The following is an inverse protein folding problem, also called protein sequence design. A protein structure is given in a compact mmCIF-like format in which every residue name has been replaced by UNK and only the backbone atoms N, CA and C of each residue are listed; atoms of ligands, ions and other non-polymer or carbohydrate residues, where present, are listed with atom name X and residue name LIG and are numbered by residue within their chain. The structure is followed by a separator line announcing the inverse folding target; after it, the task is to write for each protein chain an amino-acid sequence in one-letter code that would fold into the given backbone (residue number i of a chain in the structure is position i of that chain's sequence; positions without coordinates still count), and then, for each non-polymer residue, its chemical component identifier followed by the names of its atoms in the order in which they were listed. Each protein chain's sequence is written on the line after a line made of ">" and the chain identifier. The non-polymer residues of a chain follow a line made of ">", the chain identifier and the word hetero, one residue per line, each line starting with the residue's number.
data_IF_099428310101
#
_entry.id   IF_099428310101
#
_cell.length_a   1.000
_cell.length_b   1.000
_cell.length_c   1.000
_cell.angle_alpha   90.00
_cell.angle_beta   90.00
_cell.angle_gamma   90.00
#
_symmetry.space_group_name_H-M   'P 1'
#
loop_
_entity.id
_entity.type
_entity.pdbx_description
1 polymer ?
#
# COMPACT_ATOMS: atom_id res chain seq x y z
N UNK A 1 4.84 -1.13 -25.32
CA UNK A 1 5.23 -1.67 -24.70
C UNK A 1 6.15 -0.81 -23.77
N UNK A 2 5.38 -0.46 -22.49
CA UNK A 2 6.16 0.11 -21.14
C UNK A 2 7.23 -0.35 -20.43
N UNK A 3 8.30 -0.56 -20.22
CA UNK A 3 9.06 -0.85 -19.34
C UNK A 3 9.76 -0.45 -18.16
N UNK A 4 9.79 -0.39 -17.15
CA UNK A 4 10.25 0.24 -15.80
C UNK A 4 11.92 -0.56 -15.45
N UNK A 5 12.47 0.10 -15.47
CA UNK A 5 13.72 0.33 -14.57
C UNK A 5 14.34 0.46 -13.63
N UNK A 6 14.39 -0.03 -13.04
CA UNK A 6 14.86 0.12 -11.37
C UNK A 6 16.46 0.50 -11.10
N UNK A 7 17.39 1.57 -11.09
CA UNK A 7 18.30 1.69 -10.94
C UNK A 7 19.00 1.84 -9.77
N UNK A 8 20.09 0.85 -9.68
CA UNK A 8 20.44 0.75 -8.21
C UNK A 8 22.42 1.03 -8.03
N UNK A 9 22.97 1.26 -7.26
CA UNK A 9 24.41 1.62 -7.41
C UNK A 9 25.40 -0.03 -7.67
N UNK A 10 24.98 -0.67 -7.31
CA UNK A 10 25.91 -2.23 -7.48
C UNK A 10 26.82 -2.27 -6.58
N UNK A 11 27.35 -3.61 -6.16
CA UNK A 11 28.35 -3.70 -5.70
C UNK A 11 29.39 -4.95 -5.44
N UNK A 12 30.64 -4.43 -5.74
CA UNK A 12 31.49 -5.64 -6.01
C UNK A 12 31.13 -7.04 -5.47
N UNK A 13 30.77 -7.01 -4.30
CA UNK A 13 29.87 -8.41 -3.90
C UNK A 13 28.33 -8.33 -4.63
N UNK A 14 29.00 -10.31 -5.29
CA UNK A 14 27.85 -10.64 -6.41
C UNK A 14 26.69 -10.47 -5.68
N UNK A 15 26.47 -10.77 -4.37
CA UNK A 15 25.19 -11.39 -3.30
C UNK A 15 24.78 -10.11 -2.89
N UNK A 16 25.29 -9.09 -2.99
CA UNK A 16 24.40 -8.16 -2.55
C UNK A 16 23.74 -7.31 -3.56
N UNK A 17 24.11 -7.72 -4.96
CA UNK A 17 23.25 -7.19 -5.93
C UNK A 17 22.04 -7.65 -5.87
N UNK A 18 20.61 -7.50 -5.14
CA UNK A 18 19.37 -7.86 -5.02
C UNK A 18 18.66 -7.19 -5.65
N UNK A 19 19.02 -6.46 -6.68
CA UNK A 19 18.15 -5.54 -7.11
C UNK A 19 16.97 -6.00 -8.23
N UNK A 20 17.10 -7.25 -8.93
CA UNK A 20 16.27 -8.12 -9.25
C UNK A 20 15.50 -8.65 -8.58
N UNK A 21 15.35 -8.86 -7.56
CA UNK A 21 14.34 -9.44 -6.30
C UNK A 21 13.28 -7.98 -5.95
N UNK A 22 13.54 -7.05 -6.00
CA UNK A 22 12.91 -5.43 -6.20
C UNK A 22 12.02 -5.21 -7.17
N UNK A 23 12.98 -5.34 -8.64
CA UNK A 23 12.02 -5.81 -9.71
C UNK A 23 11.09 -6.46 -10.19
N UNK A 24 11.38 -7.81 -9.36
CA UNK A 24 10.14 -9.18 -9.25
C UNK A 24 9.42 -8.64 -8.71
N UNK A 25 9.33 -8.08 -7.45
CA UNK A 25 8.31 -7.92 -6.33
C UNK A 25 7.12 -6.90 -7.06
N UNK A 26 8.21 -5.67 -7.41
CA UNK A 26 7.51 -4.97 -8.05
C UNK A 26 7.03 -5.24 -9.51
N UNK A 27 7.36 -6.02 -10.55
CA UNK A 27 6.48 -6.77 -11.72
C UNK A 27 5.18 -7.43 -10.72
N UNK A 28 5.25 -8.17 -9.83
CA UNK A 28 4.02 -8.70 -9.58
C UNK A 28 2.95 -7.90 -9.02
N UNK A 29 3.58 -6.87 -8.23
CA UNK A 29 2.71 -5.69 -8.11
C UNK A 29 1.69 -5.42 -8.90
N UNK A 30 2.65 -4.77 -9.76
CA UNK A 30 2.39 -3.55 -10.95
C UNK A 30 1.34 -4.32 -11.91
N UNK A 31 1.69 -5.69 -12.60
CA UNK A 31 1.33 -5.89 -13.21
C UNK A 31 1.21 -7.73 -13.37
N UNK A 32 -0.09 -8.24 -12.49
CA UNK A 32 -0.35 -9.22 -12.21
C UNK A 32 -0.89 -9.76 -13.55
N UNK A 33 0.05 -10.92 -13.59
CA UNK A 33 -0.54 -11.86 -15.32
C UNK A 33 0.47 -11.75 -16.27
N UNK A 34 1.54 -10.43 -16.76
CA UNK A 34 2.37 -10.09 -17.11
C UNK A 34 3.55 -11.39 -17.73
N UNK A 35 3.37 -11.92 -18.68
CA UNK A 35 4.17 -13.25 -19.19
C UNK A 35 5.36 -12.49 -19.08
N UNK A 36 6.09 -11.04 -19.65
CA UNK A 36 6.95 -10.35 -20.09
C UNK A 36 7.90 -9.78 -18.84
N UNK A 37 9.02 -9.85 -18.82
CA UNK A 37 10.18 -8.75 -17.65
C UNK A 37 9.75 -7.71 -17.88
N UNK A 38 8.89 -6.96 -17.70
CA UNK A 38 8.47 -5.28 -17.64
C UNK A 38 8.81 -4.69 -16.79
N UNK A 39 9.45 -5.22 -15.82
CA UNK A 39 10.32 -4.50 -14.75
C UNK A 39 12.13 -5.00 -14.70
N UNK A 40 13.01 -4.29 -14.91
CA UNK A 40 14.36 -4.51 -14.82
C UNK A 40 14.79 -3.63 -14.29
N UNK A 41 16.52 -4.60 -13.70
CA UNK A 41 17.61 -3.76 -12.68
C UNK A 41 18.60 -3.64 -13.45
N UNK A 42 19.04 -2.27 -13.29
CA UNK A 42 20.12 -1.86 -13.96
C UNK A 42 21.05 -1.20 -13.03
N UNK A 43 22.21 -0.79 -12.96
CA UNK A 43 22.97 -0.63 -11.98
C UNK A 43 24.31 0.26 -12.38
N UNK A 44 24.41 1.02 -11.70
CA UNK A 44 25.33 2.94 -11.67
C UNK A 44 27.06 2.18 -11.95
N UNK A 45 27.23 1.34 -11.18
CA UNK A 45 28.69 0.49 -11.10
C UNK A 45 28.86 -0.53 -10.14
N UNK A 46 29.92 -1.52 -10.85
CA UNK A 46 30.09 -3.23 -9.60
C UNK A 46 29.14 -3.68 -10.48
N UNK A 47 28.25 -3.53 -11.04
CA UNK A 47 27.47 -4.76 -11.41
C UNK A 47 26.32 -4.38 -13.05
N UNK A 48 26.05 -5.52 -13.21
CA UNK A 48 25.90 -5.67 -14.96
C UNK A 48 24.07 -5.65 -15.01
N UNK A 49 23.51 -5.36 -16.14
CA UNK A 49 23.39 -4.65 -16.83
C UNK A 49 23.82 -2.66 -16.57
N UNK A 50 24.93 -2.28 -16.51
CA UNK A 50 24.92 -1.02 -16.93
C UNK A 50 23.92 -0.36 -17.33
N UNK A 51 23.29 0.85 -16.59
CA UNK A 51 21.52 1.74 -17.00
C UNK A 51 21.79 2.04 -18.60
N UNK A 52 23.07 2.16 -19.15
CA UNK A 52 22.87 2.35 -20.30
C UNK A 52 22.60 1.13 -21.30
N UNK A 53 23.49 0.04 -21.02
CA UNK A 53 23.18 -1.08 -21.48
C UNK A 53 21.74 -1.90 -21.16
N UNK A 54 21.06 -1.17 -19.54
CA UNK A 54 19.57 -2.11 -19.70
C UNK A 54 18.87 -1.06 -20.61
N UNK A 55 18.94 0.59 -20.74
CA UNK A 55 18.28 1.11 -21.72
C UNK A 55 18.13 0.41 -23.22
N UNK A 56 19.36 0.22 -23.52
CA UNK A 56 19.40 -0.23 -24.98
C UNK A 56 18.86 -1.34 -25.16
N UNK A 57 18.69 -2.30 -24.41
CA UNK A 57 18.15 -3.85 -23.93
C UNK A 57 16.78 -3.55 -24.20
N UNK A 58 16.26 -2.91 -23.46
CA UNK A 58 14.52 -2.09 -23.34
C UNK A 58 14.46 -1.84 -25.10
N UNK A 59 15.15 -0.81 -25.34
CA UNK A 59 14.95 -0.19 -26.31
C UNK A 59 15.02 -1.41 -27.79
N UNK A 60 15.95 -2.46 -27.76
CA UNK A 60 15.82 -3.46 -28.78
C UNK A 60 15.04 -4.22 -28.37
N UNK A 61 14.39 -4.75 -27.44
CA UNK A 61 12.65 -5.36 -27.04
C UNK A 61 11.55 -4.24 -27.60
N UNK A 62 11.55 -3.38 -28.24
CA UNK A 62 10.52 -2.71 -28.55
C UNK A 62 9.90 -1.34 -27.69
N UNK A 63 10.22 -1.37 -26.68
CA UNK A 63 10.16 -0.56 -25.85
C UNK A 63 9.54 0.78 -26.40
N UNK A 64 7.93 0.96 -26.26
CA UNK A 64 8.02 2.69 -26.46
C UNK A 64 8.17 3.50 -25.43
N UNK A 65 8.45 3.22 -24.19
CA UNK A 65 8.34 4.10 -23.26
C UNK A 65 9.22 3.34 -21.73
N UNK A 66 10.08 3.88 -21.20
CA UNK A 66 11.27 3.84 -20.28
C UNK A 66 10.98 4.48 -19.07
N UNK A 67 10.52 4.07 -18.15
CA UNK A 67 10.21 4.61 -17.03
C UNK A 67 11.54 4.16 -16.00
N UNK A 68 12.37 4.88 -15.57
CA UNK A 68 13.93 5.13 -14.76
C UNK A 68 13.73 5.37 -13.60
N UNK A 69 13.57 4.42 -12.19
CA UNK A 69 13.15 4.78 -11.00
C UNK A 69 14.79 4.49 -10.47
N UNK A 70 15.17 5.57 -9.36
CA UNK A 70 16.04 5.62 -9.31
C UNK A 70 16.20 4.68 -7.34
N UNK A 71 16.51 3.77 -7.32
CA UNK A 71 16.41 3.10 -5.99
C UNK A 71 17.70 3.35 -5.06
N UNK A 72 17.30 4.81 -4.52
CA UNK A 72 18.03 5.05 -3.75
C UNK A 72 17.91 5.87 -2.77
N UNK A 73 18.39 5.73 -1.19
CA UNK A 73 17.86 6.36 -0.23
C UNK A 73 17.96 7.59 0.40
N UNK A 74 19.07 8.03 -0.05
CA UNK A 74 19.95 9.68 -0.46
C UNK A 74 19.65 9.96 -1.84
N UNK A 75 20.07 11.42 -1.74
CA UNK A 75 20.63 12.23 -3.07
C UNK A 75 21.70 12.60 -2.75
N UNK A 76 22.50 11.91 -3.23
CA UNK A 76 24.15 11.59 -3.08
C UNK A 76 24.18 12.75 -4.61
N UNK A 77 25.15 13.48 -4.91
CA UNK A 77 25.53 14.25 -5.97
C UNK A 77 24.97 13.19 -7.35
N UNK A 78 26.06 11.82 -7.23
CA UNK A 78 26.31 10.85 -8.46
C UNK A 78 24.41 10.32 -8.66
N UNK A 79 23.59 10.83 -7.85
CA UNK A 79 21.93 10.04 -8.26
C UNK A 79 21.61 11.22 -8.74
N UNK A 80 21.53 12.17 -8.19
CA UNK A 80 21.10 13.93 -9.19
C UNK A 80 21.57 14.27 -10.16
N UNK A 81 22.89 13.63 -10.75
CA UNK A 81 23.71 14.28 -11.88
C UNK A 81 23.72 13.31 -12.65
N UNK A 82 24.23 12.09 -12.90
CA UNK A 82 24.85 11.23 -13.37
C UNK A 82 23.60 10.05 -14.19
N UNK A 83 22.41 9.78 -13.42
CA UNK A 83 21.57 9.09 -13.90
C UNK A 83 20.66 10.37 -15.04
N UNK A 84 20.46 11.59 -14.41
CA UNK A 84 19.74 12.07 -15.75
C UNK A 84 20.61 12.75 -16.79
N UNK A 85 21.96 12.13 -16.72
CA UNK A 85 22.80 12.57 -17.87
C UNK A 85 22.85 11.13 -18.64
N UNK A 86 22.94 10.65 -18.29
CA UNK A 86 22.37 9.26 -18.88
C UNK A 86 21.23 8.87 -19.88
N UNK A 87 20.15 9.34 -19.02
CA UNK A 87 18.75 9.59 -19.53
C UNK A 87 18.61 10.31 -20.78
N UNK A 88 19.81 11.55 -20.62
CA UNK A 88 19.72 12.84 -21.92
C UNK A 88 20.36 12.15 -22.96
N UNK A 89 21.30 11.59 -22.76
CA UNK A 89 22.07 10.50 -23.94
C UNK A 89 21.30 10.20 -24.38
N UNK A 90 20.49 8.95 -23.56
CA UNK A 90 19.84 8.08 -24.51
C UNK A 90 18.31 8.26 -25.34
N UNK A 91 17.84 9.30 -24.67
CA UNK A 91 16.87 10.27 -25.52
C UNK A 91 16.99 10.63 -26.90
N UNK A 92 18.54 11.53 -26.91
CA UNK A 92 19.54 11.21 -28.17
C UNK A 92 19.54 9.89 -28.84
N UNK A 93 19.89 9.13 -28.82
CA UNK A 93 20.20 7.56 -29.19
C UNK A 93 18.79 6.74 -29.38
N UNK A 94 17.88 7.19 -28.72
CA UNK A 94 16.64 6.47 -28.78
C UNK A 94 15.22 7.55 -29.35
N UNK A 95 15.26 8.28 -30.02
CA UNK A 95 14.10 9.03 -30.32
C UNK A 95 12.40 9.38 -30.57
N UNK A 96 12.14 7.22 -30.67
CA UNK A 96 11.27 6.81 -30.84
C UNK A 96 10.72 6.32 -29.87
N UNK A 97 11.49 6.16 -28.70
CA UNK A 97 11.39 6.03 -27.10
C UNK A 97 10.90 7.45 -25.85
N UNK A 98 9.18 7.11 -25.38
CA UNK A 98 9.39 8.11 -24.72
C UNK A 98 10.40 7.93 -23.35
N UNK A 99 11.34 8.50 -22.52
CA UNK A 99 11.97 8.61 -21.43
C UNK A 99 11.14 9.26 -20.05
N UNK A 100 10.83 8.55 -18.95
CA UNK A 100 10.41 9.34 -17.77
C UNK A 100 11.49 8.54 -16.61
N UNK A 101 11.96 10.19 -16.17
CA UNK A 101 12.67 10.09 -14.84
C UNK A 101 11.88 10.11 -13.62
N UNK A 102 11.87 9.47 -12.37
CA UNK A 102 10.95 9.40 -10.89
C UNK A 102 12.12 10.02 -10.17
N UNK A 103 11.82 10.62 -9.18
CA UNK A 103 11.89 10.82 -7.95
C UNK A 103 12.37 9.55 -7.05
N UNK A 104 13.76 10.09 -6.45
CA UNK A 104 14.54 8.62 -5.86
C UNK A 104 13.64 8.40 -4.64
N UNK A 105 14.22 6.89 -3.98
CA UNK A 105 13.18 6.94 -3.09
C UNK A 105 13.40 7.73 -1.47
N UNK A 106 14.30 8.40 -1.58
CA UNK A 106 14.85 9.38 -0.73
C UNK A 106 14.38 9.15 0.79
N UNK A 107 13.48 10.49 1.46
CA UNK A 107 13.63 10.46 2.75
C UNK A 107 12.01 10.68 2.11
N UNK A 108 11.19 9.43 2.80
CA UNK A 108 9.94 9.40 2.46
C UNK A 108 9.56 8.55 3.80
N UNK A 109 8.03 9.02 4.61
CA UNK A 109 7.52 8.99 5.47
C UNK A 109 7.04 6.81 5.81
N UNK A 110 6.84 6.56 4.61
CA UNK A 110 7.07 5.31 4.13
C UNK A 110 8.55 4.62 4.52
N UNK A 111 9.25 4.95 4.28
CA UNK A 111 10.69 4.65 4.51
C UNK A 111 10.73 4.57 6.05
N UNK A 112 10.22 5.34 6.57
CA UNK A 112 10.74 5.40 7.98
C UNK A 112 10.04 4.90 9.06
N UNK A 113 8.73 4.21 8.75
CA UNK A 113 7.91 2.81 8.62
C UNK A 113 8.42 1.98 9.06
N UNK A 114 9.19 1.62 7.45
CA UNK A 114 10.34 0.49 7.08
C UNK A 114 11.45 0.36 8.54
N UNK A 115 12.31 1.53 8.43
CA UNK A 115 13.17 1.86 9.67
C UNK A 115 12.67 1.51 10.88
N UNK A 116 11.10 2.13 11.19
CA UNK A 116 11.11 1.60 12.67
C UNK A 116 10.45 0.44 12.72
N UNK A 117 9.79 -0.50 11.75
CA UNK A 117 10.00 -1.98 12.02
C UNK A 117 11.07 -2.27 12.04
N UNK A 118 12.07 -1.95 11.92
CA UNK A 118 13.69 -2.78 12.06
C UNK A 118 13.85 -2.19 13.07
N UNK A 119 13.55 -1.23 13.74
CA UNK A 119 14.47 -0.72 15.05
C UNK A 119 13.33 -1.15 16.15
N UNK A 120 12.36 -1.92 15.92
CA UNK A 120 11.32 -2.48 16.76
C UNK A 120 11.54 -3.86 17.08
N UNK A 121 11.92 -4.65 15.61
CA UNK A 121 12.55 -5.85 15.98
C UNK A 121 13.56 -5.80 16.62
N UNK A 122 14.76 -4.95 16.66
CA UNK A 122 16.01 -5.31 17.24
C UNK A 122 16.37 -4.57 18.42
N UNK A 123 15.11 -3.69 18.72
CA UNK A 123 14.96 -3.28 20.38
C UNK A 123 14.08 -3.90 21.10
N UNK A 124 13.58 -5.21 20.70
CA UNK A 124 12.43 -6.09 21.26
C UNK A 124 10.85 -5.62 21.62
N UNK A 125 10.87 -4.49 20.87
CA UNK A 125 9.63 -3.51 21.42
C UNK A 125 8.38 -4.12 20.21
N UNK A 126 7.82 -5.23 20.49
CA UNK A 126 6.72 -6.10 19.74
C UNK A 126 6.12 -4.67 19.30
N UNK A 127 4.79 -4.67 18.27
CA UNK A 127 4.18 -3.98 17.42
C UNK A 127 2.79 -4.01 18.85
N UNK A 128 2.82 -5.14 19.50
CA UNK A 128 1.52 -5.33 20.42
C UNK A 128 1.76 -4.34 21.35
N UNK A 129 3.12 -4.20 22.22
CA UNK A 129 3.72 -3.30 22.73
C UNK A 129 3.55 -1.99 22.58
N UNK A 130 3.57 -1.49 21.87
CA UNK A 130 3.63 0.25 21.49
C UNK A 130 1.97 0.30 21.21
N UNK A 131 0.92 -0.72 20.44
CA UNK A 131 -0.33 -0.29 20.72
C UNK A 131 -0.76 -0.20 21.66
N UNK A 132 -0.39 -1.17 23.09
CA UNK A 132 -0.10 -1.04 24.10
C UNK A 132 0.05 0.23 25.15
N UNK A 133 1.13 1.18 24.48
CA UNK A 133 1.39 2.05 24.98
C UNK A 133 0.93 3.08 24.27
N UNK A 134 0.55 3.39 23.55
CA UNK A 134 -0.31 4.37 22.77
C UNK A 134 -2.19 4.03 23.58
N UNK A 135 -2.54 2.86 23.83
CA UNK A 135 -3.47 3.09 24.67
C UNK A 135 -3.23 3.49 26.35
N UNK A 136 -2.21 3.13 27.07
CA UNK A 136 -2.22 3.58 28.65
C UNK A 136 -1.95 5.14 27.85
N UNK A 137 -1.28 5.17 26.82
CA UNK A 137 -1.32 7.19 26.55
C UNK A 137 -2.85 7.92 26.35
N UNK A 138 -3.54 6.59 25.68
CA UNK A 138 -4.60 7.53 25.46
C UNK A 138 -5.75 7.45 27.05
N UNK A 139 -5.59 7.00 27.90
CA UNK A 139 -6.07 6.19 29.07
C UNK A 139 -5.62 7.74 30.28
N UNK A 140 -4.48 7.97 30.20
CA UNK A 140 -4.12 8.97 30.75
C UNK A 140 -4.42 10.51 30.19
N UNK A 141 -4.19 11.09 29.18
CA UNK A 141 -4.63 11.69 28.49
C UNK A 141 -6.11 12.14 28.61
N UNK A 142 -6.95 11.30 28.33
CA UNK A 142 -8.55 11.57 28.82
C UNK A 142 -9.17 10.84 29.38
N UNK A 143 -9.97 11.91 30.27
CA UNK A 143 -11.38 11.19 31.12
C UNK A 143 -12.20 10.34 30.41
N UNK A 144 -11.84 8.83 30.83
CA UNK A 144 -13.01 7.60 30.33
C UNK A 144 -13.77 7.47 31.44
N UNK A 145 -13.64 8.18 32.77
CA UNK A 145 -14.90 7.44 33.84
C UNK A 145 -15.97 7.34 33.71
N UNK A 146 -16.83 8.19 32.73
CA UNK A 146 -17.87 8.38 32.23
C UNK A 146 -18.07 7.59 30.65
N UNK A 147 -17.21 6.45 30.46
CA UNK A 147 -17.63 5.57 29.21
C UNK A 147 -17.99 4.13 29.82
N UNK A 148 -18.89 3.66 29.10
CA UNK A 148 -19.16 2.53 29.67
C UNK A 148 -17.93 1.45 29.15
N UNK A 149 -17.56 -0.13 30.21
CA UNK A 149 -16.67 -0.67 29.59
C UNK A 149 -16.45 -1.22 28.57
N UNK A 150 -17.78 -1.74 27.74
CA UNK A 150 -18.05 -2.00 26.30
C UNK A 150 -17.48 -1.48 25.25
N UNK A 151 -17.70 -0.14 25.90
CA UNK A 151 -17.76 0.74 24.87
C UNK A 151 -16.06 1.42 24.53
N UNK A 152 -15.42 1.41 25.14
CA UNK A 152 -13.92 1.52 25.73
C UNK A 152 -12.75 1.12 24.84
N UNK A 153 -12.75 -0.08 24.19
CA UNK A 153 -12.18 -0.62 23.22
C UNK A 153 -12.07 -0.53 21.91
N UNK A 154 -13.60 0.20 21.51
CA UNK A 154 -13.72 1.12 20.38
C UNK A 154 -13.51 2.13 20.11
N UNK A 155 -13.60 2.89 21.24
CA UNK A 155 -13.55 4.53 21.20
C UNK A 155 -11.54 4.35 21.01
N UNK A 156 -10.95 4.08 22.21
CA UNK A 156 -9.73 3.62 21.73
C UNK A 156 -8.88 3.45 20.62
N UNK A 157 -9.42 2.54 20.01
CA UNK A 157 -9.07 1.87 18.33
C UNK A 157 -9.47 3.12 17.54
N UNK A 158 -10.38 4.01 18.30
CA UNK A 158 -10.77 4.79 16.92
C UNK A 158 -9.66 5.98 17.14
N UNK A 159 -9.52 6.91 18.15
CA UNK A 159 -8.95 7.70 18.84
C UNK A 159 -7.56 7.22 18.38
N UNK A 160 -6.60 6.12 18.58
CA UNK A 160 -5.55 5.34 17.71
C UNK A 160 -5.22 5.59 16.75
N UNK A 161 -6.27 4.81 15.79
CA UNK A 161 -6.27 5.17 14.29
C UNK A 161 -6.16 6.13 13.60
N UNK A 162 -7.09 7.39 14.36
CA UNK A 162 -7.22 9.21 14.00
C UNK A 162 -6.07 9.93 14.52
N UNK A 163 -5.86 9.84 15.99
CA UNK A 163 -4.74 10.50 16.49
C UNK A 163 -5.97 11.60 16.84
N UNK A 164 -7.21 11.68 16.99
CA UNK A 164 -7.71 12.41 17.28
C UNK A 164 -9.01 12.23 18.17
N UNK A 165 -8.75 12.99 19.56
CA UNK A 165 -9.69 12.51 21.15
C UNK A 165 -11.29 13.18 21.07
N UNK A 166 -11.77 13.88 19.71
CA UNK A 166 -12.73 14.58 19.95
C UNK A 166 -13.98 13.00 19.82
N UNK A 167 -13.24 12.04 19.20
CA UNK A 167 -14.02 10.85 18.82
C UNK A 167 -14.53 10.59 20.58
N UNK A 168 -14.10 10.48 21.41
CA UNK A 168 -14.88 10.34 22.61
C UNK A 168 -16.05 10.73 22.80
N UNK A 169 -16.24 12.07 22.18
CA UNK A 169 -17.63 13.20 22.40
C UNK A 169 -18.80 12.17 21.14
N UNK A 170 -17.84 12.29 19.39
CA UNK A 170 -18.80 12.61 18.64
C UNK A 170 -19.28 10.89 18.49
N UNK A 171 -18.34 9.63 18.74
CA UNK A 171 -19.00 8.74 18.73
C UNK A 171 -20.62 8.27 19.20
N UNK A 172 -20.98 8.14 18.39
CA UNK A 172 -22.51 7.66 18.85
C UNK A 172 -22.67 5.78 18.82
N UNK A 173 -23.18 5.16 19.72
CA UNK A 173 -23.67 3.90 20.21
C UNK A 173 -24.88 4.02 20.27
N UNK A 174 -25.87 3.24 19.38
CA UNK A 174 -27.39 2.90 19.60
C UNK A 174 -27.27 1.54 20.73
N UNK A 175 -27.43 2.05 21.86
CA UNK A 175 -27.71 0.62 23.14
C UNK A 175 -27.45 -0.98 22.62
N UNK A 176 -27.92 -1.02 21.82
CA UNK A 176 -27.57 -2.99 21.47
C UNK A 176 -26.64 -2.86 20.24
N UNK A 177 -26.19 -1.53 19.76
CA UNK A 177 -25.18 -1.89 18.70
C UNK A 177 -24.29 -2.89 19.15
N UNK A 178 -22.98 -2.85 19.87
CA UNK A 178 -21.90 -3.96 20.54
C UNK A 178 -21.93 -5.35 20.85
N UNK A 179 -23.36 -5.47 21.49
CA UNK A 179 -24.49 -6.78 21.78
C UNK A 179 -24.62 -7.37 20.19
N UNK A 180 -25.20 -6.61 19.62
CA UNK A 180 -26.21 -7.26 18.16
C UNK A 180 -24.64 -7.33 17.16
N UNK A 181 -24.13 -6.69 16.85
CA UNK A 181 -22.48 -6.40 16.29
C UNK A 181 -22.30 -7.95 16.51
N UNK A 182 -21.58 -8.52 17.69
CA UNK A 182 -20.67 -9.57 17.91
C UNK A 182 -21.50 -10.62 18.15
N UNK A 183 -22.72 -10.40 18.17
CA UNK A 183 -23.97 -11.40 18.19
C UNK A 183 -24.04 -12.00 16.56
N UNK A 184 -24.11 -10.88 15.32
CA UNK A 184 -23.94 -11.58 14.05
C UNK A 184 -22.56 -11.79 13.75
N UNK A 185 -21.18 -11.54 14.03
CA UNK A 185 -20.02 -11.75 13.93
C UNK A 185 -20.00 -13.49 14.25
N UNK A 186 -20.27 -13.35 15.26
CA UNK A 186 -20.45 -15.14 15.89
C UNK A 186 -21.00 -16.28 15.31
N UNK A 187 -22.23 -15.61 14.73
CA UNK A 187 -23.04 -16.16 14.12
C UNK A 187 -22.30 -16.33 12.52
N UNK A 188 -21.12 -16.07 12.09
CA UNK A 188 -20.76 -16.38 10.89
C UNK A 188 -21.76 -15.07 9.56
N UNK A 189 -22.00 -14.22 10.22
CA UNK A 189 -22.99 -13.66 9.04
C UNK A 189 -21.60 -12.51 8.39
N UNK A 190 -22.02 -12.30 6.82
CA UNK A 190 -21.51 -11.36 6.03
C UNK A 190 -21.32 -9.51 6.72
N UNK A 191 -20.12 -9.39 6.27
CA UNK A 191 -19.63 -7.74 6.43
C UNK A 191 -19.78 -6.92 5.00
N UNK A 192 -20.95 -6.42 5.27
CA UNK A 192 -20.64 -5.47 4.05
C UNK A 192 -20.14 -4.46 4.27
N UNK A 193 -19.68 -3.42 3.13
CA UNK A 193 -18.70 -2.61 3.21
C UNK A 193 -19.06 -1.89 1.83
N UNK A 194 -19.29 -0.44 1.86
CA UNK A 194 -19.26 0.74 0.76
C UNK A 194 -18.16 0.76 -0.03
N UNK A 195 -16.77 0.67 0.91
CA UNK A 195 -15.45 0.55 0.03
C UNK A 195 -14.68 -0.22 0.32
N UNK A 196 -13.70 -0.40 -0.85
CA UNK A 196 -12.58 -1.67 -0.35
C UNK A 196 -11.18 -1.30 0.38
N UNK A 197 -11.22 -0.44 0.77
CA UNK A 197 -10.44 0.22 1.79
C UNK A 197 -10.53 -0.61 3.25
N UNK A 198 -11.97 -0.03 3.44
CA UNK A 198 -12.45 -0.93 4.56
C UNK A 198 -12.68 -2.55 4.40
N UNK A 199 -13.01 -2.73 3.53
CA UNK A 199 -12.56 -4.67 3.46
C UNK A 199 -11.03 -5.20 3.09
N UNK A 200 -10.43 -4.01 2.86
CA UNK A 200 -8.83 -4.25 3.18
C UNK A 200 -8.38 -4.17 4.24
N UNK A 201 -9.07 -3.57 5.38
CA UNK A 201 -8.54 -3.44 6.49
C UNK A 201 -9.12 -4.07 7.91
N UNK A 202 -10.45 -5.32 7.35
CA UNK A 202 -10.68 -6.33 7.94
C UNK A 202 -9.84 -7.58 8.25
N UNK A 203 -9.43 -7.77 9.30
CA UNK A 203 -8.57 -8.93 9.54
C UNK A 203 -9.53 -10.38 9.41
N UNK A 204 -8.54 -11.32 8.01
CA UNK A 204 -9.16 -11.77 7.27
C UNK A 204 -9.20 -13.36 8.06
N UNK A 205 -8.14 -13.32 8.96
CA UNK A 205 -7.47 -15.02 10.36
C UNK A 205 -8.90 -14.74 11.06
N UNK A 206 -9.04 -13.71 11.63
CA UNK A 206 -10.06 -13.23 13.07
C UNK A 206 -11.53 -13.70 12.57
N UNK A 207 -11.94 -13.64 10.97
CA UNK A 207 -13.16 -13.74 10.57
C UNK A 207 -13.53 -15.48 10.31
N UNK A 208 -12.34 -16.02 9.89
CA UNK A 208 -12.43 -17.51 8.98
C UNK A 208 -12.95 -18.01 10.24
N UNK A 209 -12.14 -17.55 11.39
CA UNK A 209 -13.15 -18.62 12.77
C UNK A 209 -14.19 -18.67 12.91
N UNK A 210 -15.34 -17.84 12.48
CA UNK A 210 -16.47 -17.50 12.18
C UNK A 210 -17.45 -17.80 11.05
N UNK A 211 -16.65 -17.89 10.14
CA UNK A 211 -17.59 -18.60 8.72
C UNK A 211 -18.31 -16.94 7.64
N UNK A 212 -17.79 -15.78 8.27
CA UNK A 212 -18.75 -15.31 7.20
C UNK A 212 -17.28 -14.45 6.37
N UNK A 213 -18.11 -13.78 5.42
CA UNK A 213 -17.20 -12.78 4.45
C UNK A 213 -17.07 -11.43 4.90
N UNK A 214 -16.51 -10.84 3.80
CA UNK A 214 -16.74 -9.30 3.80
C UNK A 214 -16.20 -9.34 2.12
N UNK A 215 -17.66 -8.23 2.32
CA UNK A 215 -18.29 -8.32 0.53
C UNK A 215 -17.82 -6.75 0.21
N UNK A 216 -17.53 -6.40 -0.88
CA UNK A 216 -17.90 -4.94 -1.07
C UNK A 216 -18.39 -4.62 -2.88
N UNK A 217 -19.61 -4.60 -3.30
CA UNK A 217 -20.14 -4.14 -4.29
C UNK A 217 -19.85 -3.37 -5.16
N UNK A 218 -18.83 -2.34 -4.68
CA UNK A 218 -19.12 -0.86 -5.22
C UNK A 218 -17.84 -1.02 -6.90
N UNK A 219 -16.70 -1.67 -6.98
CA UNK A 219 -16.51 -2.05 -8.49
C UNK A 219 -17.06 -2.93 -9.53
N UNK A 220 -18.16 -3.50 -8.86
CA UNK A 220 -19.20 -4.39 -9.31
C UNK A 220 -20.41 -3.22 -10.01
N UNK A 221 -20.72 -1.93 -9.60
CA UNK A 221 -21.65 -0.79 -9.66
C UNK A 221 -21.38 -0.46 -11.26
N UNK A 222 -20.23 -0.71 -12.05
CA UNK A 222 -19.95 -0.32 -13.19
C UNK A 222 -21.06 -0.77 -14.29
N UNK A 223 -21.95 -1.33 -14.21
CA UNK A 223 -23.34 -2.42 -15.34
C UNK A 223 -23.84 -0.63 -15.17
N UNK A 224 -24.02 0.05 -16.44
CA UNK A 224 -25.10 0.84 -16.39
C UNK A 224 -26.70 0.67 -16.34
N UNK A 225 -27.04 1.22 -15.41
CA UNK A 225 -28.48 1.40 -15.12
C UNK A 225 -28.93 1.87 -16.01
N UNK A 226 -30.22 1.82 -16.62
CA UNK A 226 -31.15 2.27 -17.22
C UNK A 226 -32.12 3.06 -16.41
N UNK A 227 -31.79 3.18 -15.14
CA UNK A 227 -33.00 3.62 -14.14
C UNK A 227 -33.02 5.50 -13.90
N UNK A 228 -34.33 5.62 -13.31
CA UNK A 228 -34.21 7.41 -13.53
C UNK A 228 -33.82 8.01 -12.34
N UNK A 229 -33.14 7.42 -11.68
CA UNK A 229 -32.73 8.31 -10.36
C UNK A 229 -31.34 7.94 -10.37
N UNK A 230 -30.63 9.21 -10.48
CA UNK A 230 -29.20 9.34 -10.23
C UNK A 230 -28.55 8.47 -8.91
N UNK A 231 -28.53 6.98 -8.81
CA UNK A 231 -27.73 6.50 -7.40
C UNK A 231 -26.08 6.60 -7.43
N UNK A 232 -26.02 6.71 -6.16
CA UNK A 232 -24.35 6.46 -6.10
C UNK A 232 -23.75 5.11 -6.53
N UNK A 233 -23.05 4.77 -6.70
CA UNK A 233 -21.95 3.96 -6.67
C UNK A 233 -21.67 3.17 -5.49
N UNK A 234 -21.71 3.51 -4.39
CA UNK A 234 -22.24 2.76 -3.11
C UNK A 234 -23.39 2.67 -2.52
N UNK A 235 -24.03 3.36 -2.98
CA UNK A 235 -25.58 2.78 -2.73
C UNK A 235 -26.21 1.39 -3.34
N UNK A 236 -25.53 1.75 -5.21
CA UNK A 236 -25.72 0.72 -6.34
C UNK A 236 -25.24 -0.35 -5.73
N UNK A 237 -23.65 -0.51 -5.04
CA UNK A 237 -22.99 -1.39 -4.72
C UNK A 237 -23.71 -2.47 -3.49
N UNK A 238 -24.24 -1.59 -2.09
CA UNK A 238 -24.75 -2.14 -1.20
C UNK A 238 -26.33 -2.53 -1.69
N UNK A 239 -26.96 -2.00 -1.97
CA UNK A 239 -27.96 -2.38 -2.71
C UNK A 239 -27.91 -3.82 -3.50
N UNK A 240 -27.16 -3.95 -4.05
CA UNK A 240 -26.61 -5.10 -4.94
C UNK A 240 -26.52 -6.62 -3.78
N UNK A 241 -25.25 -6.10 -2.56
CA UNK A 241 -24.82 -6.98 -2.24
C UNK A 241 -25.72 -7.51 -1.24
N UNK A 242 -26.96 -6.89 -0.48
CA UNK A 242 -28.02 -6.70 0.28
C UNK A 242 -28.81 -8.11 -0.16
N UNK A 243 -28.86 -8.31 -1.82
CA UNK A 243 -29.93 -9.28 -2.64
C UNK A 243 -29.21 -10.66 -2.51
N UNK A 244 -28.08 -10.68 -2.51
CA UNK A 244 -27.23 -11.75 -2.54
C UNK A 244 -26.85 -12.36 -1.47
N UNK A 245 -27.06 -11.80 0.07
CA UNK A 245 -26.58 -12.46 1.21
C UNK A 245 -27.70 -12.34 2.07
#
# INVERSE_FOLDING_TARGET
>A
MEIILIAGHGSPKKDANNLENVAMLLHNTIHPGCSNSCVRAAYLQFAQPDIMEAIKNCANDGAKKIVIHPYFLSSGMHVTTDIPAIVKEAEVMFPHVEFIYTEPLGIHSKMTQVVLERIHSASGLKPAEIEKRSFEIISEELDLSDVPEERLPIIKRVIHSTADFEFKTSLVFHPDAIEAGLAAIKAGKDILTDIEMVKAGINKKLREKWGGKVVCGIQESRVKSQESRVKTRAEMGIERVLREN
#
